data_IF_347382482515
#
_entry.id   IF_347382482515
#
_cell.length_a   1.000
_cell.length_b   1.000
_cell.length_c   1.000
_cell.angle_alpha   90.00
_cell.angle_beta   90.00
_cell.angle_gamma   90.00
#
_symmetry.space_group_name_H-M   'P 1'
#
loop_
_entity.id
_entity.type
_entity.pdbx_description
1 polymer ?
#
# COMPACT_ATOMS: atom_id res chain seq x y z
N UNK A 1 -38.91 39.41 24.65
CA UNK A 1 -37.56 39.37 24.29
C UNK A 1 -37.59 37.60 24.08
N UNK A 2 -37.37 37.20 22.41
CA UNK A 2 -37.39 35.95 21.77
C UNK A 2 -35.86 35.49 22.48
N UNK A 3 -35.98 34.20 23.12
CA UNK A 3 -34.69 33.31 23.03
C UNK A 3 -34.26 32.40 22.30
N UNK A 4 -33.43 32.93 21.22
CA UNK A 4 -33.07 32.42 20.40
C UNK A 4 -32.08 31.20 21.08
N UNK A 5 -32.81 30.31 20.86
CA UNK A 5 -32.10 28.91 21.19
C UNK A 5 -31.27 28.32 20.39
N UNK A 6 -29.79 28.51 19.89
CA UNK A 6 -29.17 28.30 19.04
C UNK A 6 -29.04 26.77 18.81
N UNK A 7 -29.54 25.65 18.05
CA UNK A 7 -29.11 24.12 18.01
C UNK A 7 -28.04 24.17 17.10
N UNK A 8 -26.82 23.94 18.04
CA UNK A 8 -25.47 23.59 17.78
C UNK A 8 -25.97 22.52 17.11
N UNK A 9 -25.87 21.85 15.60
CA UNK A 9 -25.77 20.51 14.96
C UNK A 9 -24.57 20.10 15.32
N UNK A 10 -24.16 19.70 16.28
CA UNK A 10 -22.97 18.47 15.96
C UNK A 10 -22.94 17.47 14.90
N UNK A 11 -22.37 17.77 13.73
CA UNK A 11 -21.84 16.86 12.89
C UNK A 11 -20.89 16.00 13.40
N UNK A 12 -21.35 14.88 14.12
CA UNK A 12 -20.34 13.89 14.46
C UNK A 12 -19.77 13.61 12.95
N UNK A 13 -19.49 13.68 12.06
CA UNK A 13 -18.42 13.14 10.79
C UNK A 13 -17.58 12.32 11.47
N UNK A 14 -18.16 10.74 11.25
CA UNK A 14 -16.70 9.81 11.20
C UNK A 14 -15.75 10.40 10.59
N UNK A 15 -14.28 11.16 11.06
CA UNK A 15 -13.22 11.27 10.26
C UNK A 15 -12.85 9.68 10.05
N UNK A 16 -12.93 9.48 8.62
CA UNK A 16 -12.28 8.07 8.64
C UNK A 16 -10.79 8.61 8.18
N UNK A 17 -10.57 7.89 9.60
CA UNK A 17 -8.75 7.84 9.56
C UNK A 17 -7.61 7.47 8.64
N UNK A 18 -7.39 8.25 7.43
CA UNK A 18 -6.50 7.79 6.50
C UNK A 18 -4.42 7.42 6.79
N UNK A 19 -4.21 6.00 6.62
CA UNK A 19 -2.78 6.27 7.31
C UNK A 19 -1.90 6.55 6.17
N UNK A 20 -0.66 7.55 6.24
CA UNK A 20 -0.35 8.04 5.15
C UNK A 20 0.96 7.07 4.83
N UNK A 21 1.24 6.64 3.56
CA UNK A 21 2.25 6.07 3.45
C UNK A 21 3.55 7.29 3.23
N UNK A 22 4.83 6.63 3.65
CA UNK A 22 5.96 7.36 3.73
C UNK A 22 7.17 6.12 3.28
N UNK A 23 8.36 7.13 3.33
CA UNK A 23 9.78 6.38 3.30
C UNK A 23 9.92 5.26 2.18
N UNK A 24 9.16 5.80 0.83
CA UNK A 24 9.54 4.43 -0.40
C UNK A 24 10.88 4.30 -0.48
N UNK A 25 10.66 2.76 -0.43
CA UNK A 25 12.15 2.25 -0.68
C UNK A 25 11.76 0.29 -1.43
N UNK A 26 13.24 0.37 -1.72
CA UNK A 26 13.34 -1.11 -2.41
C UNK A 26 12.39 -2.11 -1.45
N UNK A 27 11.58 -3.36 -1.81
CA UNK A 27 11.94 -4.42 -1.23
C UNK A 27 12.75 -5.47 -1.65
N UNK A 28 13.55 -6.10 -1.17
CA UNK A 28 14.69 -6.46 -1.51
C UNK A 28 15.44 -6.74 -2.48
N UNK A 29 14.82 -6.92 -4.11
CA UNK A 29 15.63 -6.19 -4.90
C UNK A 29 15.13 -5.43 -6.12
N UNK A 30 15.77 -3.94 -6.70
CA UNK A 30 14.94 -3.60 -8.13
C UNK A 30 15.76 -2.25 -7.92
N UNK A 31 15.37 -1.27 -8.57
CA UNK A 31 15.80 -0.10 -8.77
C UNK A 31 14.20 0.55 -8.80
N UNK A 32 14.56 1.66 -7.96
CA UNK A 32 12.94 2.62 -7.75
C UNK A 32 13.48 4.46 -7.90
N UNK A 33 12.31 4.11 -8.71
CA UNK A 33 12.39 5.87 -9.08
C UNK A 33 11.34 6.36 -8.53
N UNK A 34 10.95 7.84 -8.47
CA UNK A 34 9.62 8.68 -8.06
C UNK A 34 9.40 9.62 -8.82
N UNK A 35 8.74 9.78 -9.65
CA UNK A 35 8.29 11.26 -10.65
C UNK A 35 6.91 11.17 -10.63
N UNK A 36 6.71 12.42 -10.36
CA UNK A 36 5.07 12.66 -10.52
C UNK A 36 3.90 11.90 -10.36
N UNK A 37 4.46 11.75 -8.82
CA UNK A 37 3.47 11.33 -7.85
C UNK A 37 3.23 9.68 -8.25
N UNK A 38 3.93 9.10 -9.10
CA UNK A 38 4.39 7.47 -9.74
C UNK A 38 5.46 7.12 -8.83
N UNK A 39 5.28 6.15 -9.05
CA UNK A 39 6.27 5.00 -7.92
C UNK A 39 6.98 4.17 -8.98
N UNK A 40 8.03 4.19 -9.36
CA UNK A 40 8.12 2.86 -10.65
C UNK A 40 9.87 2.30 -9.58
N UNK A 41 9.29 0.89 -10.41
CA UNK A 41 10.53 -0.06 -10.14
C UNK A 41 10.94 -0.76 -11.42
N UNK A 42 11.94 -1.70 -11.38
CA UNK A 42 12.49 -2.15 -12.69
C UNK A 42 12.91 -3.31 -12.00
N UNK A 43 12.83 -4.29 -12.40
CA UNK A 43 13.89 -5.44 -11.84
C UNK A 43 14.87 -5.39 -12.09
N UNK A 44 16.59 -5.68 -11.72
CA UNK A 44 17.42 -6.03 -11.33
C UNK A 44 17.93 -6.96 -12.26
N UNK A 45 19.06 -7.29 -12.89
CA UNK A 45 19.57 -8.74 -13.25
C UNK A 45 19.92 -9.67 -12.40
N UNK A 46 19.36 -11.04 -12.45
CA UNK A 46 19.81 -12.17 -11.40
C UNK A 46 18.36 -12.04 -10.27
N UNK A 47 17.19 -11.08 -10.77
CA UNK A 47 16.46 -10.91 -9.66
C UNK A 47 15.99 -11.82 -9.66
N UNK A 48 15.50 -13.10 -10.36
CA UNK A 48 14.98 -14.00 -9.90
C UNK A 48 15.56 -15.40 -9.03
N UNK A 49 16.70 -14.84 -9.20
CA UNK A 49 17.79 -15.71 -7.92
C UNK A 49 17.75 -15.38 -6.80
N UNK A 50 17.52 -13.99 -6.45
CA UNK A 50 17.47 -12.89 -5.14
C UNK A 50 15.96 -12.76 -4.91
N UNK A 51 15.25 -13.62 -4.82
CA UNK A 51 13.82 -14.02 -4.34
C UNK A 51 12.60 -12.52 -4.97
N UNK A 52 12.48 -11.56 -4.21
CA UNK A 52 11.52 -10.79 -4.57
C UNK A 52 12.06 -9.73 -5.49
N UNK A 53 11.12 -8.95 -5.70
CA UNK A 53 11.59 -7.35 -6.26
C UNK A 53 10.34 -6.60 -6.41
N UNK A 54 10.33 -5.65 -5.39
CA UNK A 54 9.26 -4.95 -5.01
C UNK A 54 9.54 -3.86 -4.85
N UNK A 55 8.59 -2.67 -3.78
CA UNK A 55 8.45 -1.42 -3.52
C UNK A 55 8.19 -1.52 -2.02
N UNK A 56 8.69 -0.81 -1.41
CA UNK A 56 7.90 -0.73 0.38
C UNK A 56 7.68 0.77 0.80
N UNK A 57 7.36 0.43 1.87
CA UNK A 57 6.83 2.07 2.40
C UNK A 57 6.60 1.78 3.97
N UNK A 58 6.89 2.49 4.71
CA UNK A 58 6.65 3.12 6.10
C UNK A 58 4.90 3.80 6.06
N UNK A 59 4.01 2.62 6.78
CA UNK A 59 2.89 3.17 7.58
C UNK A 59 2.54 3.61 8.58
N UNK A 60 2.38 5.09 8.74
CA UNK A 60 2.25 5.57 10.33
C UNK A 60 1.14 5.98 10.83
N UNK A 61 1.09 6.52 11.99
CA UNK A 61 -0.33 6.17 12.59
C UNK A 61 -1.60 5.79 12.74
N UNK A 62 -1.26 4.04 12.26
CA UNK A 62 -2.12 3.06 12.51
C UNK A 62 -2.48 2.88 13.83
N UNK A 63 -4.06 3.14 13.75
CA UNK A 63 -4.98 2.23 15.17
C UNK A 63 -4.75 0.89 15.51
N UNK A 64 -3.88 0.44 16.63
CA UNK A 64 -3.50 -1.02 16.94
C UNK A 64 -4.81 -2.05 16.57
N UNK A 65 -5.03 -2.68 16.24
CA UNK A 65 -6.11 -4.27 15.91
C UNK A 65 -6.72 -3.69 14.93
N UNK A 66 -6.76 -2.94 14.29
CA UNK A 66 -7.76 -2.13 13.21
C UNK A 66 -7.50 -2.75 11.88
N UNK A 67 -8.48 -2.70 11.21
CA UNK A 67 -8.18 -3.51 9.55
C UNK A 67 -8.22 -1.98 9.03
N UNK A 68 -7.67 -2.05 7.85
CA UNK A 68 -7.09 -1.24 6.55
C UNK A 68 -7.72 -1.76 5.42
N UNK A 69 -8.16 -1.16 4.62
CA UNK A 69 -7.93 -1.65 3.46
C UNK A 69 -7.21 -0.67 2.55
N UNK A 70 -5.70 -1.18 1.53
CA UNK A 70 -5.51 -0.95 0.85
C UNK A 70 -5.58 -0.30 -0.61
N UNK A 71 -5.93 0.52 -1.16
CA UNK A 71 -5.99 0.62 -2.36
C UNK A 71 -4.74 1.16 -3.34
N UNK A 72 -4.58 0.98 -4.83
CA UNK A 72 -4.04 1.53 -5.48
C UNK A 72 -4.02 1.45 -7.18
N UNK A 73 -3.64 2.20 -7.87
CA UNK A 73 -3.84 1.87 -9.10
C UNK A 73 -2.27 1.46 -9.64
N UNK A 74 -2.10 0.44 -10.33
CA UNK A 74 -0.96 -0.37 -10.85
C UNK A 74 -0.77 -0.49 -12.26
N UNK A 75 0.27 -0.43 -13.58
CA UNK A 75 0.44 -0.60 -14.48
C UNK A 75 1.82 -0.99 -14.94
N UNK A 76 2.18 -1.93 -15.61
CA UNK A 76 3.41 -2.48 -16.22
C UNK A 76 3.47 -3.84 -16.82
N UNK A 77 4.68 -4.46 -16.35
CA UNK A 77 4.93 -5.76 -17.12
C UNK A 77 5.60 -6.78 -15.62
N UNK A 78 4.75 -7.90 -15.23
CA UNK A 78 5.51 -8.85 -14.56
C UNK A 78 3.48 -9.12 -13.74
N UNK A 79 3.21 -10.30 -13.00
CA UNK A 79 2.57 -10.91 -12.70
C UNK A 79 2.87 -9.97 -10.56
N UNK A 80 1.66 -9.48 -10.25
CA UNK A 80 1.63 -9.17 -8.91
C UNK A 80 1.31 -10.01 -8.24
N UNK A 81 2.16 -10.55 -7.08
CA UNK A 81 1.99 -11.51 -6.19
C UNK A 81 1.43 -11.29 -4.76
N UNK A 82 1.51 -10.41 -4.37
CA UNK A 82 1.25 -10.06 -2.95
C UNK A 82 1.58 -8.70 -2.16
N UNK A 83 1.01 -8.52 -0.77
CA UNK A 83 1.39 -7.74 -0.37
C UNK A 83 1.84 -8.37 1.25
N UNK A 84 3.00 -7.67 1.68
CA UNK A 84 3.12 -8.35 2.82
C UNK A 84 3.40 -7.20 3.69
N UNK A 85 3.06 -7.15 5.43
CA UNK A 85 3.19 -6.02 6.10
C UNK A 85 3.45 -6.77 7.36
N UNK A 86 3.76 -5.56 8.40
CA UNK A 86 4.41 -5.60 9.74
C UNK A 86 5.62 -6.27 10.06
N UNK A 87 6.03 -6.01 11.53
CA UNK A 87 7.62 -6.62 11.71
C UNK A 87 7.73 -8.15 11.45
N UNK A 88 6.87 -8.83 11.79
CA UNK A 88 6.42 -10.29 11.76
C UNK A 88 5.31 -10.52 9.83
N UNK A 89 6.14 -10.94 8.95
CA UNK A 89 5.66 -10.48 7.66
C UNK A 89 4.46 -11.36 7.32
N UNK A 90 3.15 -10.71 7.97
CA UNK A 90 2.10 -11.07 7.67
C UNK A 90 2.08 -10.96 6.21
N UNK A 91 1.46 -11.68 5.02
CA UNK A 91 1.11 -11.80 3.89
C UNK A 91 -0.59 -12.06 3.60
N UNK A 92 -1.14 -10.99 2.43
CA UNK A 92 -2.43 -11.58 1.41
C UNK A 92 -1.58 -11.78 0.23
N UNK A 93 -2.59 -12.41 -0.10
CA UNK A 93 -2.96 -13.05 -1.33
C UNK A 93 -3.28 -12.47 -2.50
N UNK A 94 -2.40 -10.93 -2.96
CA UNK A 94 -3.22 -10.28 -4.46
C UNK A 94 -3.21 -11.59 -5.47
N UNK A 95 -4.01 -12.37 -5.67
CA UNK A 95 -4.74 -13.66 -6.62
C UNK A 95 -3.17 -13.13 -7.72
N UNK A 96 -2.47 -13.72 -8.30
CA UNK A 96 -1.91 -13.82 -9.58
C UNK A 96 -2.19 -12.45 -10.47
N UNK A 97 -2.09 -11.46 -10.48
CA UNK A 97 -2.73 -10.95 -11.70
C UNK A 97 -1.45 -10.10 -11.86
N UNK A 98 -2.07 -10.54 -13.52
CA UNK A 98 -0.92 -9.92 -14.42
C UNK A 98 -1.07 -8.21 -14.79
N UNK A 99 -0.39 -7.65 -14.55
CA UNK A 99 0.01 -6.51 -14.91
C UNK A 99 -0.72 -5.81 -16.21
N UNK A 100 -1.04 -4.96 -17.07
CA UNK A 100 -1.25 -4.59 -18.26
C UNK A 100 -0.58 -3.28 -18.26
N UNK A 101 -0.52 -2.71 -19.88
CA UNK A 101 -0.05 -1.14 -19.60
C UNK A 101 -1.31 -0.02 -19.82
N UNK A 102 -1.94 -0.20 -19.19
CA UNK A 102 -3.13 0.33 -18.20
C UNK A 102 -3.55 0.30 -17.04
N UNK A 103 -3.84 1.49 -16.29
CA UNK A 103 -3.73 1.71 -15.17
C UNK A 103 -5.06 0.84 -14.76
N UNK A 104 -4.86 -0.01 -13.43
CA UNK A 104 -5.68 -1.18 -12.89
C UNK A 104 -5.29 -0.44 -11.40
N UNK A 105 -6.61 -0.64 -10.93
CA UNK A 105 -6.89 -0.88 -9.26
C UNK A 105 -7.16 -1.75 -8.77
N UNK A 106 -5.95 -2.27 -7.63
CA UNK A 106 -5.70 -3.44 -6.75
C UNK A 106 -6.26 -2.70 -5.20
N UNK A 107 -6.60 -4.15 -5.03
CA UNK A 107 -7.06 -3.65 -3.22
C UNK A 107 -6.71 -4.80 -2.52
N UNK A 108 -6.53 -4.63 -1.27
CA UNK A 108 -6.03 -6.22 -0.49
C UNK A 108 -6.34 -5.53 1.14
N UNK A 109 -7.20 -6.00 2.22
CA UNK A 109 -7.31 -5.87 3.46
C UNK A 109 -5.93 -6.06 4.26
N UNK A 110 -5.69 -4.91 5.28
CA UNK A 110 -4.45 -5.64 6.01
C UNK A 110 -5.17 -5.25 7.72
N UNK A 111 -4.44 -6.01 8.64
CA UNK A 111 -4.61 -5.86 10.29
C UNK A 111 -3.51 -5.59 10.76
N UNK A 112 -3.97 -4.52 11.54
CA UNK A 112 -2.62 -4.09 12.30
C UNK A 112 -2.68 -4.61 13.44
N UNK A 113 -1.17 -5.39 13.92
CA UNK A 113 -1.74 -6.00 15.26
C UNK A 113 -1.29 -5.03 16.43
N UNK A 114 -2.01 -5.30 17.36
CA UNK A 114 -2.55 -4.52 19.11
C UNK A 114 -1.52 -3.91 19.48
N UNK A 115 -0.25 -4.22 19.55
CA UNK A 115 1.00 -3.63 19.96
C UNK A 115 1.53 -2.62 19.17
N UNK A 116 1.30 -2.34 17.57
CA UNK A 116 1.39 -1.36 16.64
C UNK A 116 0.84 -0.40 16.16
N UNK A 117 1.67 0.62 16.22
CA UNK A 117 1.05 2.23 15.72
C UNK A 117 1.51 2.47 14.18
N UNK A 118 2.31 1.19 13.65
CA UNK A 118 3.52 1.58 12.39
C UNK A 118 3.48 0.34 11.62
N UNK A 119 3.72 0.44 10.56
CA UNK A 119 3.72 -0.82 9.85
C UNK A 119 4.20 -1.07 8.65
N UNK A 120 5.27 -1.78 8.36
CA UNK A 120 6.07 -1.28 6.94
C UNK A 120 5.14 -2.20 6.26
N UNK A 121 5.17 -1.83 4.78
CA UNK A 121 3.90 -2.33 3.97
C UNK A 121 5.06 -2.43 2.40
N UNK A 122 4.72 -3.77 1.77
CA UNK A 122 5.63 -3.97 0.27
C UNK A 122 4.36 -4.65 -0.17
N UNK A 123 4.68 -4.35 -1.33
CA UNK A 123 4.12 -5.20 -3.00
C UNK A 123 5.00 -5.69 -3.72
N UNK A 124 5.33 -6.91 -3.96
CA UNK A 124 6.16 -7.73 -4.71
C UNK A 124 5.65 -8.71 -5.96
N UNK A 125 6.83 -8.92 -6.65
CA UNK A 125 6.95 -9.86 -7.80
C UNK A 125 8.27 -10.83 -7.51
N UNK A 126 7.66 -12.32 -7.00
CA UNK A 126 8.50 -13.36 -6.46
C UNK A 126 9.20 -14.02 -8.09
N UNK A 127 10.53 -14.07 -7.81
CA UNK A 127 11.19 -14.80 -8.51
C UNK A 127 11.04 -14.67 -10.23
N UNK A 128 10.59 -13.56 -10.42
CA UNK A 128 10.28 -13.21 -11.60
C UNK A 128 11.58 -12.36 -12.09
N UNK A 129 11.66 -12.35 -13.63
CA UNK A 129 12.56 -11.45 -14.68
C UNK A 129 12.27 -10.60 -15.14
N UNK A 130 12.50 -9.34 -15.42
CA UNK A 130 11.67 -8.41 -16.66
C UNK A 130 10.83 -7.82 -16.00
N UNK A 131 10.44 -7.47 -14.77
CA UNK A 131 9.55 -6.50 -14.04
C UNK A 131 9.38 -5.34 -14.10
N UNK A 132 8.41 -4.58 -14.77
CA UNK A 132 8.43 -2.98 -14.42
C UNK A 132 7.07 -2.85 -14.13
N UNK A 133 6.98 -2.02 -12.68
CA UNK A 133 5.86 -1.63 -12.21
C UNK A 133 5.58 -0.71 -11.80
N UNK A 134 4.83 0.20 -12.40
CA UNK A 134 4.61 1.94 -12.05
C UNK A 134 3.11 1.66 -10.99
N UNK A 135 3.12 2.48 -9.92
CA UNK A 135 2.22 2.39 -8.51
C UNK A 135 2.20 4.32 -8.83
N UNK A 136 0.56 4.37 -8.21
CA UNK A 136 0.49 5.63 -8.06
C UNK A 136 -1.27 5.21 -6.91
N UNK A 137 -1.58 6.93 -6.34
CA UNK A 137 -2.64 6.46 -5.42
C UNK A 137 -2.84 5.95 -4.73
N UNK A 138 -1.93 5.74 -3.64
CA UNK A 138 -1.62 4.46 -2.80
C UNK A 138 -2.92 5.27 -1.74
N UNK A 139 -3.79 4.44 -1.37
CA UNK A 139 -4.86 5.05 -0.16
C UNK A 139 -5.15 3.96 0.91
N UNK A 140 -5.14 4.23 2.07
CA UNK A 140 -4.93 3.33 3.10
C UNK A 140 -6.07 3.89 4.29
N UNK A 141 -6.47 3.04 4.31
CA UNK A 141 -7.96 3.26 5.02
C UNK A 141 -8.63 2.63 5.76
N UNK A 142 -9.09 2.94 6.70
CA UNK A 142 -9.59 2.10 8.35
C UNK A 142 -11.09 1.75 7.58
N UNK A 143 -11.30 0.43 8.30
CA UNK A 143 -12.81 -0.28 7.59
C UNK A 143 -13.86 -0.22 8.45
#
# INVERSE_FOLDING_TARGET
>A
MKKMTMLALLFAGTLAFAAEASRWGVFQSGTLTKKDGVICLESVAGNEKKGAAGISCSVLDCTPGSKYRVTFLARGKGNLEGMVWGHVLKRTNISRLPLSSEWREFSADIEVPETETSLALAVFFWHQTDVHFELKDLKIKEK
#
